data_IF_221324348979
#
_entry.id   IF_221324348979
#
_cell.length_a   1.000
_cell.length_b   1.000
_cell.length_c   1.000
_cell.angle_alpha   90.00
_cell.angle_beta   90.00
_cell.angle_gamma   90.00
#
_symmetry.space_group_name_H-M   'P 1'
#
loop_
_entity.id
_entity.type
_entity.pdbx_description
1 polymer ?
#
# COMPACT_ATOMS: atom_id res chain seq x y z
N UNK A 1 85.12 20.11 -33.10
CA UNK A 1 84.18 21.25 -33.00
C UNK A 1 83.13 21.08 -33.42
N UNK A 2 81.95 20.93 -32.89
CA UNK A 2 80.55 20.99 -33.55
C UNK A 2 79.11 20.70 -32.16
N UNK A 3 79.14 22.14 -32.67
CA UNK A 3 78.44 22.68 -31.46
C UNK A 3 76.37 22.62 -31.47
N UNK A 4 76.30 21.39 -30.47
CA UNK A 4 74.90 21.29 -30.32
C UNK A 4 74.83 22.44 -29.53
N UNK A 5 73.10 22.90 -30.47
CA UNK A 5 72.80 24.38 -30.35
C UNK A 5 71.08 23.74 -29.16
N UNK A 6 71.34 24.13 -28.05
CA UNK A 6 69.97 23.80 -27.09
C UNK A 6 69.26 24.75 -27.57
N UNK A 7 68.06 24.14 -28.14
CA UNK A 7 66.58 24.77 -28.82
C UNK A 7 66.02 24.94 -27.57
N UNK A 8 66.06 26.12 -26.93
CA UNK A 8 65.19 26.53 -25.75
C UNK A 8 63.68 26.46 -26.42
N UNK A 9 62.78 25.74 -25.70
CA UNK A 9 61.26 25.80 -25.97
C UNK A 9 60.58 26.93 -25.53
N UNK A 10 61.03 28.14 -25.82
CA UNK A 10 59.96 29.15 -25.06
C UNK A 10 58.70 28.96 -26.11
N UNK A 11 57.67 28.90 -25.80
CA UNK A 11 56.38 29.11 -26.70
C UNK A 11 55.38 28.51 -26.82
N UNK A 12 55.25 27.54 -25.19
CA UNK A 12 53.79 26.69 -25.40
C UNK A 12 52.46 27.68 -24.77
N UNK A 13 52.84 28.82 -23.83
CA UNK A 13 51.78 29.48 -23.02
C UNK A 13 50.90 30.51 -23.81
N UNK A 14 51.25 31.10 -24.55
CA UNK A 14 50.43 31.99 -25.34
C UNK A 14 49.85 31.83 -26.67
N UNK A 15 49.54 30.74 -27.21
CA UNK A 15 48.82 30.28 -27.95
C UNK A 15 47.79 29.46 -27.71
N UNK A 16 47.04 29.11 -26.59
CA UNK A 16 46.22 28.11 -26.07
C UNK A 16 45.20 28.86 -26.08
N UNK A 17 45.23 30.21 -25.87
CA UNK A 17 43.90 30.93 -25.98
C UNK A 17 43.59 31.60 -27.16
N UNK A 18 44.34 31.52 -28.11
CA UNK A 18 43.57 31.97 -29.67
C UNK A 18 42.60 31.53 -30.57
N UNK A 19 42.30 30.45 -29.78
CA UNK A 19 40.86 29.52 -30.46
C UNK A 19 39.80 29.69 -29.09
N UNK A 20 40.05 30.09 -28.14
CA UNK A 20 39.12 29.82 -26.97
C UNK A 20 37.95 31.03 -27.22
N UNK A 21 37.62 31.23 -28.21
CA UNK A 21 36.11 32.05 -28.81
C UNK A 21 35.08 30.98 -28.82
N UNK A 22 34.90 29.71 -28.84
CA UNK A 22 34.20 28.49 -28.81
C UNK A 22 33.85 28.55 -27.38
N UNK A 23 34.94 28.41 -26.81
CA UNK A 23 34.97 28.50 -25.12
C UNK A 23 34.05 29.15 -24.80
N UNK A 24 33.86 30.49 -24.96
CA UNK A 24 33.27 31.66 -24.60
C UNK A 24 31.51 31.69 -24.94
N UNK A 25 31.72 30.94 -25.90
CA UNK A 25 30.43 31.26 -26.67
C UNK A 25 29.37 30.21 -25.88
N UNK A 26 30.17 28.83 -25.66
CA UNK A 26 29.57 27.79 -24.62
C UNK A 26 29.33 28.55 -23.52
N UNK A 27 30.35 28.83 -22.50
CA UNK A 27 30.22 29.85 -21.33
C UNK A 27 28.90 30.45 -21.52
N UNK A 28 28.53 31.46 -22.14
CA UNK A 28 27.79 32.24 -22.08
C UNK A 28 26.05 31.77 -22.47
N UNK A 29 26.03 30.34 -23.19
CA UNK A 29 24.83 29.81 -23.78
C UNK A 29 24.27 28.99 -22.33
N UNK A 30 25.27 28.48 -21.43
CA UNK A 30 25.27 28.18 -20.34
C UNK A 30 24.75 29.00 -18.89
N UNK A 31 25.66 30.43 -18.78
CA UNK A 31 25.20 31.00 -18.02
C UNK A 31 23.92 31.84 -18.23
N UNK A 32 23.37 31.88 -19.72
CA UNK A 32 22.23 32.02 -20.07
C UNK A 32 20.76 31.00 -19.30
N UNK A 33 21.24 29.92 -19.58
CA UNK A 33 20.28 29.05 -19.28
C UNK A 33 20.48 28.67 -18.04
N UNK A 34 21.40 28.59 -17.62
CA UNK A 34 21.37 28.50 -15.54
C UNK A 34 20.58 29.55 -15.05
N UNK A 35 20.46 30.94 -16.03
CA UNK A 35 19.93 32.98 -15.32
C UNK A 35 18.41 32.12 -15.98
N UNK A 36 17.97 31.69 -16.70
CA UNK A 36 16.68 31.16 -16.73
C UNK A 36 16.03 29.70 -16.26
N UNK A 37 16.57 29.26 -15.83
CA UNK A 37 16.73 27.97 -14.79
C UNK A 37 16.46 27.95 -13.07
N UNK A 38 17.33 29.14 -13.01
CA UNK A 38 17.01 30.09 -11.38
C UNK A 38 15.48 30.60 -11.71
N UNK A 39 15.78 31.87 -12.56
CA UNK A 39 14.42 32.54 -12.90
C UNK A 39 12.97 31.37 -13.07
N UNK A 40 12.62 30.66 -13.58
CA UNK A 40 12.02 29.49 -13.85
C UNK A 40 11.88 28.83 -12.48
N UNK A 41 13.13 28.44 -11.56
CA UNK A 41 12.85 27.81 -10.57
C UNK A 41 12.37 28.61 -8.99
N UNK A 42 12.75 30.08 -9.33
CA UNK A 42 11.92 30.96 -7.78
C UNK A 42 10.70 30.88 -8.61
N UNK A 43 10.24 31.14 -9.56
CA UNK A 43 8.49 30.65 -9.69
C UNK A 43 7.57 29.99 -9.46
N UNK A 44 8.80 28.88 -9.90
CA UNK A 44 8.12 27.35 -9.87
C UNK A 44 7.74 26.34 -8.62
N UNK A 45 8.98 27.19 -7.84
CA UNK A 45 8.94 26.26 -6.53
C UNK A 45 8.25 27.29 -5.83
N UNK A 46 7.61 26.64 -4.67
CA UNK A 46 6.70 27.43 -3.49
C UNK A 46 7.58 27.39 -2.29
N UNK A 47 7.26 28.63 -1.90
CA UNK A 47 7.36 28.73 -0.84
C UNK A 47 8.04 27.98 0.49
N UNK A 48 7.15 26.84 0.78
CA UNK A 48 6.80 25.99 1.92
C UNK A 48 7.44 24.99 1.16
N UNK A 49 8.16 24.78 -0.35
CA UNK A 49 8.97 23.51 -0.31
C UNK A 49 9.50 23.16 0.56
N UNK A 50 10.31 21.96 1.04
CA UNK A 50 11.21 21.70 2.00
C UNK A 50 11.24 21.52 2.65
N UNK A 51 10.16 22.28 3.30
CA UNK A 51 9.90 22.42 5.39
C UNK A 51 9.93 20.94 6.04
N UNK A 52 9.38 20.00 5.71
CA UNK A 52 8.95 19.02 5.80
C UNK A 52 9.58 17.91 5.03
N UNK A 53 10.08 18.16 4.32
CA UNK A 53 10.53 17.08 3.45
C UNK A 53 10.63 17.37 1.77
N UNK A 54 10.43 16.29 1.12
CA UNK A 54 10.72 16.67 -0.53
C UNK A 54 9.44 16.94 -0.93
N UNK A 55 8.59 17.69 -0.24
CA UNK A 55 7.20 18.39 -0.80
C UNK A 55 6.55 19.39 -0.25
N UNK A 56 5.94 20.41 -0.70
CA UNK A 56 4.90 21.61 -0.94
C UNK A 56 4.94 21.70 1.03
N UNK A 57 5.33 22.47 1.89
CA UNK A 57 5.18 21.90 3.09
C UNK A 57 3.35 22.54 3.94
N UNK A 58 2.70 23.46 2.80
CA UNK A 58 1.35 23.60 2.81
C UNK A 58 0.70 22.27 2.76
N UNK A 59 0.90 21.73 1.82
CA UNK A 59 0.24 20.47 1.29
C UNK A 59 -0.45 19.40 2.60
N UNK A 60 0.23 19.45 3.71
CA UNK A 60 -0.24 19.13 4.72
C UNK A 60 -1.79 19.69 5.51
N UNK A 61 -1.51 20.61 5.71
CA UNK A 61 -2.51 21.85 5.86
C UNK A 61 -4.15 21.83 4.52
N UNK A 62 -3.66 21.85 3.60
CA UNK A 62 -4.54 21.74 2.69
C UNK A 62 -5.47 20.16 2.11
N UNK A 63 -3.91 19.10 2.54
CA UNK A 63 -5.01 17.82 2.31
C UNK A 63 -5.60 17.71 3.92
N UNK A 64 -5.26 17.76 4.76
CA UNK A 64 -6.01 18.02 6.31
C UNK A 64 -7.35 18.93 6.13
N UNK A 65 -7.40 19.71 5.40
CA UNK A 65 -8.76 20.83 5.54
C UNK A 65 -9.74 19.56 4.79
N UNK A 66 -9.48 18.34 3.75
CA UNK A 66 -10.45 17.46 2.98
C UNK A 66 -11.64 17.26 3.90
N UNK A 67 -13.10 17.65 3.69
CA UNK A 67 -13.87 16.46 4.34
C UNK A 67 -13.31 15.39 4.57
N UNK A 68 -13.56 14.36 5.61
CA UNK A 68 -13.13 13.19 5.53
C UNK A 68 -14.17 12.70 5.45
N UNK A 69 -13.87 11.46 4.33
CA UNK A 69 -14.96 10.34 3.56
C UNK A 69 -14.85 9.34 4.19
N UNK A 70 -13.54 8.66 4.82
CA UNK A 70 -13.22 7.34 5.37
C UNK A 70 -13.68 7.13 6.74
N UNK A 71 -14.61 6.25 7.36
CA UNK A 71 -14.53 6.43 8.76
C UNK A 71 -13.39 5.75 9.59
N UNK A 72 -12.59 4.94 8.86
CA UNK A 72 -11.35 4.50 9.51
C UNK A 72 -11.55 2.90 9.67
N UNK A 73 -10.84 1.77 9.85
CA UNK A 73 -11.30 0.34 10.37
C UNK A 73 -11.54 0.14 11.65
N UNK A 74 -10.99 0.62 12.50
CA UNK A 74 -11.23 0.71 13.71
C UNK A 74 -13.07 1.54 14.56
N UNK A 75 -13.38 2.38 13.61
CA UNK A 75 -14.73 2.66 13.74
C UNK A 75 -15.72 1.63 12.97
N UNK A 76 -15.64 0.82 12.07
CA UNK A 76 -16.29 0.15 12.16
C UNK A 76 -16.30 -1.74 12.55
N UNK A 77 -14.95 -1.69 13.60
CA UNK A 77 -14.78 -2.75 14.61
C UNK A 77 -15.62 -2.63 15.78
N UNK A 78 -15.69 -1.23 16.30
CA UNK A 78 -16.41 -0.72 17.53
C UNK A 78 -18.09 -1.76 17.18
N UNK A 79 -18.82 -1.67 16.16
CA UNK A 79 -20.20 -1.91 16.09
C UNK A 79 -20.15 -3.58 15.19
N UNK A 80 -19.25 -3.58 14.53
CA UNK A 80 -19.08 -5.24 13.82
C UNK A 80 -18.24 -6.08 14.17
N UNK A 81 -17.84 -5.99 15.87
CA UNK A 81 -17.16 -6.85 16.52
C UNK A 81 -17.32 -8.64 16.35
N UNK A 82 -18.48 -9.25 15.95
CA UNK A 82 -18.94 -10.51 14.99
C UNK A 82 -18.26 -10.47 14.18
N UNK A 83 -18.22 -9.67 12.92
CA UNK A 83 -17.14 -9.68 11.66
C UNK A 83 -16.14 -9.68 11.99
N UNK A 84 -15.33 -8.66 12.79
CA UNK A 84 -14.05 -8.33 12.95
C UNK A 84 -13.54 -9.75 13.35
N UNK A 85 -14.08 -10.77 14.23
CA UNK A 85 -14.29 -12.04 14.99
C UNK A 85 -13.47 -12.83 13.69
N UNK A 86 -14.47 -12.81 12.46
CA UNK A 86 -14.45 -13.95 11.58
C UNK A 86 -13.19 -13.47 10.40
N UNK A 87 -13.19 -12.02 10.52
CA UNK A 87 -11.85 -11.99 9.98
C UNK A 87 -10.43 -12.01 9.94
N UNK A 88 -10.94 -11.97 11.66
CA UNK A 88 -8.80 -11.52 11.75
C UNK A 88 -8.31 -13.05 12.04
N UNK A 89 -8.80 -13.93 12.04
CA UNK A 89 -8.88 -15.36 11.52
C UNK A 89 -8.74 -16.08 10.08
N UNK A 90 -9.01 -15.12 9.43
CA UNK A 90 -9.30 -15.38 8.13
C UNK A 90 -7.87 -14.84 7.08
N UNK A 91 -7.73 -15.88 5.52
CA UNK A 91 -6.84 -14.88 4.85
C UNK A 91 -7.21 -13.22 4.84
N UNK A 92 -8.04 -12.97 4.90
CA UNK A 92 -8.37 -11.19 4.52
C UNK A 92 -7.96 -10.43 6.01
N UNK A 93 -7.61 -10.95 7.45
CA UNK A 93 -7.09 -10.61 8.32
C UNK A 93 -6.45 -8.95 8.44
N UNK A 94 -5.44 -8.75 7.59
CA UNK A 94 -4.82 -7.84 7.03
C UNK A 94 -5.29 -7.08 5.80
N UNK A 95 -6.69 -7.03 5.49
CA UNK A 95 -7.04 -6.25 4.70
C UNK A 95 -8.00 -5.25 5.51
N UNK A 96 -8.04 -4.13 5.12
CA UNK A 96 -8.92 -2.79 5.95
C UNK A 96 -10.23 -2.98 5.44
N UNK A 97 -11.18 -3.07 6.18
CA UNK A 97 -12.71 -3.08 5.83
C UNK A 97 -13.32 -2.40 4.47
N UNK A 98 -12.40 -0.94 4.58
CA UNK A 98 -12.68 -0.13 3.17
C UNK A 98 -12.11 -0.10 1.91
N UNK A 99 -11.12 -1.63 2.00
CA UNK A 99 -10.91 -2.09 1.12
C UNK A 99 -11.71 -2.35 0.12
N UNK A 100 -12.61 -3.17 0.67
CA UNK A 100 -13.95 -3.56 0.14
C UNK A 100 -15.14 -2.71 -0.21
N UNK A 101 -15.56 -2.07 1.49
CA UNK A 101 -17.01 -1.55 1.65
C UNK A 101 -16.97 -0.02 1.42
N UNK A 102 -15.75 0.37 1.08
CA UNK A 102 -15.31 1.62 0.56
C UNK A 102 -15.48 2.83 1.70
N UNK A 103 -15.11 3.94 1.78
CA UNK A 103 -15.49 4.69 2.98
C UNK A 103 -16.31 5.13 4.17
N UNK A 104 -17.64 4.93 3.93
CA UNK A 104 -18.36 4.64 4.55
C UNK A 104 -18.62 5.90 6.23
N UNK A 105 -18.01 7.10 5.97
CA UNK A 105 -18.11 7.66 7.04
C UNK A 105 -19.26 8.12 7.45
N UNK A 106 -20.10 8.34 6.28
CA UNK A 106 -21.92 8.99 6.96
C UNK A 106 -22.53 7.66 7.04
N UNK A 107 -22.11 6.69 7.19
CA UNK A 107 -22.43 4.96 7.78
C UNK A 107 -22.20 5.22 9.44
N UNK A 108 -20.86 5.32 9.45
CA UNK A 108 -20.25 5.68 10.68
C UNK A 108 -21.37 6.72 11.60
N UNK A 109 -21.34 7.91 10.72
CA UNK A 109 -22.17 8.86 11.75
C UNK A 109 -23.96 8.29 11.95
N UNK A 110 -24.59 7.76 10.97
CA UNK A 110 -25.77 7.62 10.96
C UNK A 110 -26.19 6.51 10.59
N UNK A 111 -25.96 5.12 11.85
CA UNK A 111 -25.80 3.89 10.91
C UNK A 111 -27.44 3.63 10.87
N UNK A 112 -28.43 4.20 11.12
CA UNK A 112 -29.79 3.36 10.91
C UNK A 112 -30.27 4.21 9.59
N UNK A 113 -30.11 4.95 9.30
CA UNK A 113 -30.28 5.87 7.95
C UNK A 113 -29.82 5.31 6.93
N UNK A 114 -28.48 5.04 6.64
CA UNK A 114 -27.54 5.13 5.88
C UNK A 114 -27.24 3.53 5.57
N UNK A 115 -27.20 2.40 4.99
CA UNK A 115 -27.27 1.58 5.28
C UNK A 115 -26.17 1.28 3.45
N UNK A 116 -25.19 0.50 3.52
CA UNK A 116 -24.53 0.10 2.68
C UNK A 116 -25.11 -0.66 1.78
N UNK A 117 -24.75 -0.62 0.34
CA UNK A 117 -25.49 -1.74 -0.05
C UNK A 117 -24.57 -3.05 -0.22
N UNK A 118 -25.19 -3.96 -0.35
CA UNK A 118 -24.34 -5.40 -0.67
C UNK A 118 -23.58 -5.46 -1.66
N UNK A 119 -22.15 -6.08 -1.46
CA UNK A 119 -21.67 -5.48 -2.93
C UNK A 119 -21.45 -7.04 -3.92
N UNK A 120 -21.21 -6.18 -5.12
CA UNK A 120 -20.97 -7.42 -6.11
C UNK A 120 -19.54 -8.44 -5.83
N UNK A 121 -19.83 -9.25 -5.41
CA UNK A 121 -18.49 -9.90 -5.20
C UNK A 121 -17.97 -10.41 -6.26
N UNK A 122 -18.73 -10.92 -7.78
CA UNK A 122 -17.77 -11.11 -9.15
C UNK A 122 -17.31 -9.76 -9.39
N UNK A 123 -17.41 -8.58 -9.34
CA UNK A 123 -16.55 -7.45 -9.63
C UNK A 123 -15.57 -7.08 -8.93
N UNK A 124 -16.06 -7.11 -7.78
CA UNK A 124 -15.19 -6.63 -6.32
C UNK A 124 -13.65 -7.30 -6.18
N UNK A 125 -13.91 -8.78 -6.15
CA UNK A 125 -12.62 -9.67 -5.74
C UNK A 125 -11.68 -9.78 -6.99
N UNK A 126 -11.99 -9.89 -8.26
CA UNK A 126 -10.68 -9.90 -9.18
C UNK A 126 -9.98 -9.10 -9.25
N UNK A 127 -10.68 -7.43 -8.78
CA UNK A 127 -9.81 -6.64 -8.47
C UNK A 127 -8.79 -6.63 -7.55
N UNK A 128 -8.29 -7.65 -7.15
CA UNK A 128 -6.98 -8.54 -6.28
C UNK A 128 -6.67 -10.20 -6.58
N UNK A 129 -7.78 -10.02 -6.61
CA UNK A 129 -7.48 -11.66 -7.48
C UNK A 129 -7.76 -12.29 -8.61
N UNK A 130 -8.08 -11.39 -9.30
CA UNK A 130 -7.79 -11.71 -10.97
C UNK A 130 -6.24 -12.24 -11.26
N UNK A 131 -6.00 -13.56 -12.38
CA UNK A 131 -4.98 -13.57 -12.51
C UNK A 131 -4.01 -12.84 -13.55
N UNK A 132 -2.71 -12.50 -13.24
CA UNK A 132 -1.94 -11.46 -13.37
C UNK A 132 -0.65 -11.58 -13.01
N UNK A 133 -0.10 -11.45 -14.20
CA UNK A 133 1.31 -11.85 -14.26
C UNK A 133 2.51 -11.23 -13.57
N UNK A 134 2.03 -9.79 -13.21
CA UNK A 134 2.74 -9.10 -12.03
C UNK A 134 2.64 -9.32 -10.75
N UNK A 135 1.68 -10.09 -9.61
CA UNK A 135 1.33 -10.83 -9.01
C UNK A 135 2.37 -11.65 -8.53
N UNK A 136 3.06 -11.90 -7.34
CA UNK A 136 3.81 -12.87 -7.02
C UNK A 136 2.47 -14.70 -7.16
N UNK A 137 3.41 -15.74 -7.71
CA UNK A 137 3.01 -16.62 -7.70
C UNK A 137 2.49 -17.42 -5.93
N UNK A 138 2.67 -16.56 -5.33
CA UNK A 138 2.06 -17.02 -3.75
C UNK A 138 0.74 -15.95 -3.21
N UNK A 139 0.34 -15.15 -4.09
CA UNK A 139 -0.61 -14.61 -3.84
C UNK A 139 -1.81 -15.53 -4.50
N UNK A 140 -2.74 -15.20 -3.74
CA UNK A 140 -4.18 -16.42 -4.19
C UNK A 140 -4.64 -15.47 -5.86
N UNK A 141 -4.39 -15.98 -6.59
CA UNK A 141 -5.19 -16.31 -7.98
C UNK A 141 -5.77 -16.91 -8.91
N UNK A 142 -7.21 -16.60 -9.80
CA UNK A 142 -7.62 -16.97 -10.27
C UNK A 142 -8.37 -16.25 -11.85
N UNK A 143 -8.67 -17.08 -12.57
CA UNK A 143 -8.49 -16.80 -14.16
C UNK A 143 -10.40 -16.56 -13.55
N UNK A 144 -11.30 -15.66 -13.52
CA UNK A 144 -12.26 -15.32 -13.20
C UNK A 144 -13.15 -15.95 -14.19
N UNK A 145 -13.06 -15.72 -15.04
CA UNK A 145 -13.86 -16.55 -16.56
C UNK A 145 -13.95 -17.86 -16.58
N UNK A 146 -13.47 -19.00 -15.94
CA UNK A 146 -13.30 -20.28 -16.10
C UNK A 146 -13.36 -20.69 -14.63
N UNK A 147 -13.51 -19.72 -13.37
CA UNK A 147 -13.72 -20.40 -12.04
C UNK A 147 -15.19 -20.49 -11.68
N UNK A 148 -15.73 -19.94 -11.39
CA UNK A 148 -17.50 -19.85 -11.34
C UNK A 148 -18.23 -19.51 -12.35
N UNK A 149 -18.25 -20.08 -13.37
CA UNK A 149 -18.92 -20.11 -14.26
C UNK A 149 -20.04 -19.43 -14.09
N UNK A 150 -19.82 -18.20 -13.93
CA UNK A 150 -20.37 -16.89 -13.32
C UNK A 150 -21.51 -16.69 -12.30
N UNK A 151 -21.00 -17.22 -11.42
CA UNK A 151 -21.39 -17.34 -10.10
C UNK A 151 -20.38 -16.42 -9.12
N UNK A 152 -21.35 -15.26 -8.37
CA UNK A 152 -20.97 -14.22 -7.64
C UNK A 152 -20.11 -15.21 -6.61
N UNK A 153 -18.52 -14.37 -5.80
CA UNK A 153 -17.07 -15.17 -5.49
C UNK A 153 -18.11 -15.90 -3.60
N UNK A 154 -19.01 -14.92 -3.65
CA UNK A 154 -19.67 -15.21 -2.52
C UNK A 154 -20.54 -16.46 -1.85
N UNK A 155 -20.99 -17.22 -3.29
CA UNK A 155 -21.76 -18.17 -3.41
C UNK A 155 -21.06 -19.24 -2.53
N UNK A 156 -19.71 -19.56 -2.82
CA UNK A 156 -18.36 -20.97 -2.68
C UNK A 156 -17.60 -20.05 -1.14
N UNK A 157 -17.23 -18.63 -1.26
CA UNK A 157 -16.24 -18.31 -0.37
C UNK A 157 -16.43 -17.13 0.60
N UNK A 158 -16.31 -17.42 1.50
CA UNK A 158 -16.60 -16.45 2.49
C UNK A 158 -15.87 -14.82 2.73
N UNK A 159 -16.53 -13.67 2.01
CA UNK A 159 -14.98 -12.75 1.77
C UNK A 159 -14.73 -12.39 3.30
N UNK A 160 -15.05 -12.29 4.34
CA UNK A 160 -14.64 -12.68 6.03
C UNK A 160 -13.71 -13.21 6.00
N UNK A 161 -13.32 -14.80 5.37
CA UNK A 161 -12.68 -16.08 5.45
C UNK A 161 -12.73 -16.59 4.19
N UNK A 162 -11.91 -16.04 3.44
CA UNK A 162 -12.26 -16.80 2.03
C UNK A 162 -11.46 -18.10 1.92
N UNK A 163 -11.21 -18.91 2.93
CA UNK A 163 -10.74 -19.85 2.34
C UNK A 163 -11.76 -21.17 2.65
N UNK A 164 -11.82 -21.74 1.58
CA UNK A 164 -12.80 -23.33 1.38
C UNK A 164 -12.02 -23.85 2.40
N UNK A 165 -12.32 -24.50 3.62
CA UNK A 165 -11.79 -25.91 3.71
C UNK A 165 -11.73 -27.77 3.03
N UNK A 166 -11.14 -27.30 2.98
CA UNK A 166 -11.03 -29.01 2.02
C UNK A 166 -11.76 -29.90 3.15
N UNK A 167 -12.44 -31.07 2.68
CA UNK A 167 -12.85 -32.14 3.93
C UNK A 167 -11.55 -33.09 4.65
N UNK A 168 -10.78 -33.05 4.01
CA UNK A 168 -9.10 -33.37 4.71
C UNK A 168 -9.16 -32.62 5.90
N UNK A 169 -8.97 -31.08 6.04
CA UNK A 169 -9.07 -30.69 7.42
C UNK A 169 -9.73 -30.99 8.72
N UNK A 170 -10.99 -31.52 8.25
CA UNK A 170 -11.93 -31.70 9.83
C UNK A 170 -11.62 -32.77 10.12
N UNK A 171 -11.43 -34.37 9.76
CA UNK A 171 -10.93 -35.41 10.10
C UNK A 171 -9.80 -35.40 11.04
N UNK A 172 -9.06 -34.59 11.21
CA UNK A 172 -8.24 -34.24 12.21
C UNK A 172 -8.08 -33.69 13.64
N UNK A 173 -9.21 -32.79 13.68
CA UNK A 173 -9.87 -32.52 14.82
C UNK A 173 -10.91 -33.13 15.48
N UNK A 174 -11.59 -34.52 15.26
CA UNK A 174 -12.14 -35.31 15.80
C UNK A 174 -11.56 -36.12 16.36
N UNK A 175 -10.30 -36.52 16.39
CA UNK A 175 -9.82 -37.46 17.17
C UNK A 175 -9.22 -37.22 18.33
N UNK A 176 -9.63 -36.47 19.54
CA UNK A 176 -9.71 -36.41 20.92
C UNK A 176 -11.01 -36.75 21.76
N UNK A 177 -10.95 -37.32 22.11
CA UNK A 177 -12.46 -37.73 23.54
C UNK A 177 -11.14 -37.47 24.65
N UNK A 178 -11.53 -35.98 25.12
CA UNK A 178 -11.39 -36.02 26.49
C UNK A 178 -12.88 -35.95 27.19
N UNK A 179 -12.74 -37.21 27.53
CA UNK A 179 -14.03 -37.85 28.80
C UNK A 179 -12.90 -37.58 30.03
N UNK A 180 -13.65 -36.60 30.35
CA UNK A 180 -13.26 -36.57 32.26
C UNK A 180 -14.86 -36.16 32.99
N UNK A 181 -15.10 -36.80 33.60
CA UNK A 181 -16.15 -36.64 34.58
C UNK A 181 -16.07 -38.13 35.58
N UNK A 182 -15.74 -37.59 36.96
CA UNK A 182 -16.36 -38.42 37.40
C UNK A 182 -17.06 -37.72 38.69
N UNK A 183 -18.27 -37.56 38.91
CA UNK A 183 -19.11 -37.33 40.12
C UNK A 183 -18.50 -37.78 41.72
N UNK A 184 -18.40 -37.12 42.35
CA UNK A 184 -18.39 -37.37 43.56
C UNK A 184 -19.81 -37.04 44.50
N UNK A 185 -20.78 -38.10 44.95
CA UNK A 185 -21.50 -37.56 45.56
C UNK A 185 -21.33 -38.14 47.35
N UNK A 186 -21.72 -37.20 48.10
CA UNK A 186 -21.43 -37.75 49.81
C UNK A 186 -22.48 -38.76 50.04
N UNK A 187 -21.90 -40.21 50.52
CA UNK A 187 -22.69 -40.79 51.43
C UNK A 187 -22.06 -40.49 53.53
N UNK A 188 -23.30 -40.13 53.88
CA UNK A 188 -23.41 -39.43 55.63
C UNK A 188 -22.80 -41.16 55.99
N UNK A 189 -22.34 -41.36 57.18
CA UNK A 189 -22.85 -42.50 58.01
C UNK A 189 -21.87 -42.61 59.31
N UNK A 190 -22.12 -42.26 60.48
CA UNK A 190 -22.48 -42.78 61.89
C UNK A 190 -20.90 -42.48 62.98
N UNK A 191 -21.25 -42.16 64.01
CA UNK A 191 -20.57 -42.99 65.58
C UNK A 191 -18.85 -42.66 65.68
N UNK A 192 -18.72 -41.38 66.31
CA UNK A 192 -19.02 -41.84 68.10
C UNK A 192 -18.89 -40.87 69.06
#
# INVERSE_FOLDING_TARGET
>A
MSLRRKRASSGTTMQAFKDSGHLFRLAAVFALGTLLFLVMRSVLVPKSFGQYGHYRGNAMAEIAARPVSFAGHQTCETCHADVLDKKKDGKHAHVNCEACHGPQARHADDPSSVQPPKLDTAVLCVRCHEANAAKPKTFPQVASADHSSGLPCDTCHQPHSPAIESPASVSSAVSSPAVRSPVHSPAGGGAK
#
